data_IF_021380067328
#
_entry.id   IF_021380067328
#
_cell.length_a   1.000
_cell.length_b   1.000
_cell.length_c   1.000
_cell.angle_alpha   90.00
_cell.angle_beta   90.00
_cell.angle_gamma   90.00
#
_symmetry.space_group_name_H-M   'P 1'
#
loop_
_entity.id
_entity.type
_entity.pdbx_description
1 polymer ?
#
# COMPACT_ATOMS: atom_id res chain seq x y z
N UNK A 1 -8.12 1.11 21.30
CA UNK A 1 -6.44 1.12 20.76
C UNK A 1 -6.33 -0.38 20.23
N UNK A 2 -6.70 -1.21 20.93
CA UNK A 2 -6.42 -3.16 20.88
C UNK A 2 -6.96 -3.35 19.59
N UNK A 3 -8.43 -2.72 18.91
CA UNK A 3 -8.79 -2.57 17.47
C UNK A 3 -8.26 -2.18 16.53
N UNK A 4 -7.28 -0.89 16.69
CA UNK A 4 -6.46 -0.19 16.09
C UNK A 4 -5.16 -0.77 15.15
N UNK A 5 -4.73 -1.74 15.91
CA UNK A 5 -3.29 -2.67 16.20
C UNK A 5 -3.84 -3.53 15.16
N UNK A 6 -4.69 -4.13 15.10
CA UNK A 6 -5.12 -5.49 14.02
C UNK A 6 -6.25 -5.51 13.14
N UNK A 7 -6.17 -3.59 12.97
CA UNK A 7 -6.65 -3.69 11.20
C UNK A 7 -6.08 -3.68 10.27
N UNK A 8 -6.69 -4.55 9.47
CA UNK A 8 -5.84 -5.01 7.72
C UNK A 8 -5.33 -3.96 7.14
N UNK A 9 -5.61 -2.80 7.37
CA UNK A 9 -4.65 -1.98 6.56
C UNK A 9 -3.66 -1.25 7.53
N UNK A 10 -3.55 -1.63 8.91
CA UNK A 10 -2.09 -1.01 9.81
C UNK A 10 -1.03 -1.59 9.25
N UNK A 11 -0.67 -2.42 8.65
CA UNK A 11 0.85 -3.30 7.98
C UNK A 11 0.84 -2.02 6.74
N UNK A 12 0.05 -1.31 5.98
CA UNK A 12 0.10 -0.54 4.57
C UNK A 12 0.78 1.16 5.05
N UNK A 13 -0.22 1.64 6.45
CA UNK A 13 0.44 2.82 7.10
C UNK A 13 1.76 2.26 7.29
N UNK A 14 1.95 1.42 8.17
CA UNK A 14 3.45 1.52 8.45
C UNK A 14 4.66 1.70 7.48
N UNK A 15 4.12 0.65 6.62
CA UNK A 15 4.89 0.49 5.26
C UNK A 15 5.24 1.70 4.42
N UNK A 16 4.29 2.60 4.33
CA UNK A 16 4.03 3.91 4.14
C UNK A 16 4.71 4.95 4.77
N UNK A 17 4.50 5.24 5.79
CA UNK A 17 5.57 6.30 6.90
C UNK A 17 6.90 5.58 6.85
N UNK A 18 7.36 4.18 6.77
CA UNK A 18 8.69 3.79 6.67
C UNK A 18 9.00 4.14 5.74
N UNK A 19 8.79 3.87 4.58
CA UNK A 19 8.73 4.51 3.26
C UNK A 19 9.17 5.86 3.19
N UNK A 20 8.62 6.24 3.84
CA UNK A 20 8.19 7.98 3.67
C UNK A 20 9.81 8.60 4.17
N UNK A 21 10.28 7.77 6.17
CA UNK A 21 10.98 7.98 6.63
C UNK A 21 12.37 7.79 5.62
N UNK A 22 12.64 6.33 5.56
CA UNK A 22 13.81 6.02 4.04
C UNK A 22 13.99 7.20 2.85
N UNK A 23 12.72 7.58 2.07
CA UNK A 23 12.90 8.72 0.93
C UNK A 23 13.42 9.96 1.51
N UNK A 24 12.93 10.15 2.47
CA UNK A 24 13.87 11.75 3.31
C UNK A 24 15.39 11.66 3.82
N UNK A 25 15.46 10.37 4.27
CA UNK A 25 16.63 9.89 4.75
C UNK A 25 17.30 10.19 3.49
N UNK A 26 17.52 9.31 2.29
CA UNK A 26 18.15 9.46 1.06
C UNK A 26 18.34 10.61 0.27
N UNK A 27 17.36 11.76 0.64
CA UNK A 27 17.11 12.68 0.44
C UNK A 27 18.33 13.95 1.12
N UNK A 28 18.25 13.63 2.35
CA UNK A 28 19.04 14.24 3.09
C UNK A 28 20.79 13.68 3.05
N UNK A 29 20.89 12.61 3.06
CA UNK A 29 21.85 11.78 2.71
C UNK A 29 22.76 12.45 1.44
N UNK A 30 21.97 13.00 -0.04
CA UNK A 30 21.77 13.23 -1.47
C UNK A 30 21.62 12.02 -1.81
N UNK A 31 21.65 11.06 -1.49
CA UNK A 31 21.98 9.41 -2.49
C UNK A 31 20.54 9.37 -3.34
N UNK A 32 20.63 8.63 -4.26
CA UNK A 32 19.67 8.77 -4.97
C UNK A 32 19.28 6.81 -4.53
N UNK A 33 17.68 6.49 -4.62
CA UNK A 33 17.53 5.24 -4.16
C UNK A 33 18.02 4.19 -5.29
N UNK A 34 18.78 3.04 -5.12
CA UNK A 34 18.76 2.28 -6.06
C UNK A 34 17.71 2.03 -6.69
N UNK A 35 18.15 1.11 -7.82
CA UNK A 35 17.36 0.08 -8.80
C UNK A 35 16.78 -1.04 -7.99
N UNK A 36 17.38 -1.65 -6.57
CA UNK A 36 17.10 -2.80 -6.05
C UNK A 36 15.84 -2.33 -5.12
N UNK A 37 15.72 -1.16 -4.31
CA UNK A 37 15.29 -0.48 -3.19
C UNK A 37 13.93 -0.36 -4.15
N UNK A 38 13.79 -0.02 -5.01
CA UNK A 38 12.53 0.10 -6.37
C UNK A 38 11.46 -1.06 -6.24
N UNK A 39 12.97 -2.26 -6.80
CA UNK A 39 12.43 -3.80 -7.01
C UNK A 39 11.25 -3.79 -5.88
N UNK A 40 11.83 -3.81 -4.45
CA UNK A 40 11.98 -3.99 -3.17
C UNK A 40 10.26 -3.64 -3.04
N UNK A 41 10.70 -1.91 -3.01
CA UNK A 41 9.05 -1.38 -2.87
C UNK A 41 7.69 -1.85 -3.37
N UNK A 42 8.26 -2.06 -4.73
CA UNK A 42 7.21 -2.49 -5.48
C UNK A 42 6.52 -4.25 -5.30
N UNK A 43 7.71 -4.74 -4.73
CA UNK A 43 7.28 -5.87 -4.28
C UNK A 43 6.49 -6.29 -3.19
N UNK A 44 6.69 -5.60 -2.20
CA UNK A 44 6.43 -5.18 -0.90
C UNK A 44 4.99 -4.73 -1.01
N UNK A 45 4.84 -3.91 -1.48
CA UNK A 45 3.64 -3.44 -1.51
C UNK A 45 2.43 -4.25 -2.49
N UNK A 46 2.53 -4.63 -3.24
CA UNK A 46 2.00 -5.76 -3.93
C UNK A 46 1.50 -7.15 -3.44
N UNK A 47 2.54 -7.43 -2.44
CA UNK A 47 2.23 -8.55 -1.74
C UNK A 47 1.55 -8.06 -0.41
N UNK A 48 1.95 -6.70 0.68
CA UNK A 48 0.93 -6.30 1.51
C UNK A 48 -0.55 -6.03 0.95
N UNK A 49 -0.92 -5.34 -0.43
CA UNK A 49 -1.79 -5.45 -0.71
C UNK A 49 -2.67 -6.84 -1.24
N UNK A 50 -2.18 -7.87 -1.08
CA UNK A 50 -2.75 -9.37 -0.95
C UNK A 50 -3.27 -9.32 -0.12
N UNK A 51 -1.95 -9.74 1.02
CA UNK A 51 -2.59 -9.89 2.41
C UNK A 51 -3.28 -9.08 2.89
N UNK A 52 -3.63 -7.77 2.53
CA UNK A 52 -4.70 -6.94 3.17
C UNK A 52 -6.16 -7.51 2.37
N UNK A 53 -6.05 -7.50 1.36
CA UNK A 53 -7.39 -8.25 0.41
C UNK A 53 -8.08 -9.36 1.31
N UNK A 54 -6.88 -10.54 1.35
CA UNK A 54 -7.59 -11.43 2.16
C UNK A 54 -7.31 -11.38 3.75
N UNK A 55 -7.12 -10.65 4.21
CA UNK A 55 -7.45 -10.77 5.82
C UNK A 55 -8.86 -9.51 5.48
N UNK A 56 -9.74 -8.65 4.78
CA UNK A 56 -10.46 -7.75 4.87
C UNK A 56 -11.35 -8.46 3.84
N UNK A 57 -11.31 -9.60 3.24
CA UNK A 57 -12.20 -10.71 3.03
C UNK A 57 -12.60 -11.21 3.59
N UNK A 58 -12.13 -11.82 4.45
CA UNK A 58 -12.23 -13.10 6.06
C UNK A 58 -13.25 -12.34 6.94
N UNK A 59 -13.06 -11.19 6.66
CA UNK A 59 -13.53 -9.98 7.97
C UNK A 59 -14.87 -9.99 7.64
N UNK A 60 -14.86 -9.28 5.78
CA UNK A 60 -16.42 -8.80 5.82
C UNK A 60 -17.33 -9.48 4.83
N UNK A 61 -16.71 -10.09 3.70
CA UNK A 61 -17.69 -11.02 3.14
C UNK A 61 -17.12 -12.72 2.66
N UNK A 62 -16.04 -13.05 3.61
CA UNK A 62 -16.14 -14.56 3.43
C UNK A 62 -15.15 -14.60 2.30
N UNK A 63 -14.00 -15.65 2.59
CA UNK A 63 -12.96 -16.26 0.79
C UNK A 63 -13.99 -16.79 0.08
N UNK A 64 -13.88 -16.58 -1.16
CA UNK A 64 -14.49 -17.16 -1.85
C UNK A 64 -13.95 -18.18 -2.63
N UNK A 65 -12.70 -18.27 -2.68
CA UNK A 65 -11.92 -19.72 -2.89
C UNK A 65 -10.55 -19.69 -2.24
N UNK A 66 -10.30 -21.08 -1.50
CA UNK A 66 -9.48 -21.89 -1.22
C UNK A 66 -7.82 -20.76 -1.43
N UNK A 67 -7.65 -20.93 -2.44
CA UNK A 67 -6.41 -19.94 -3.14
C UNK A 67 -6.43 -18.45 -3.60
N UNK A 68 -7.57 -17.69 -2.61
CA UNK A 68 -7.86 -16.57 -3.32
C UNK A 68 -6.75 -15.67 -2.88
N UNK A 69 -6.16 -15.66 -1.74
CA UNK A 69 -4.99 -14.49 -1.48
C UNK A 69 -3.79 -14.53 -3.26
N UNK A 70 -3.18 -16.13 -3.85
CA UNK A 70 -2.44 -16.24 -4.45
C UNK A 70 -2.84 -15.81 -5.89
N UNK A 71 -3.89 -16.19 -6.02
CA UNK A 71 -5.29 -15.60 -7.59
C UNK A 71 -4.87 -14.17 -7.45
N UNK A 72 -5.26 -13.17 -6.24
CA UNK A 72 -5.29 -11.97 -6.14
C UNK A 72 -3.98 -11.26 -6.14
N UNK A 73 -2.79 -12.24 -5.98
CA UNK A 73 -1.51 -11.59 -5.64
C UNK A 73 -0.68 -11.63 -7.06
N UNK A 74 -1.04 -12.69 -7.66
CA UNK A 74 -0.77 -13.07 -9.35
C UNK A 74 -1.84 -11.95 -10.49
N UNK A 75 -3.04 -11.49 -9.82
CA UNK A 75 -3.60 -10.93 -11.05
C UNK A 75 -3.34 -8.99 -10.26
N UNK A 76 -2.51 -9.01 -9.49
CA UNK A 76 -1.93 -7.74 -9.70
C UNK A 76 -1.76 -7.45 -10.63
N UNK A 77 -1.93 -5.51 -10.96
CA UNK A 77 -3.47 -4.80 -10.54
C UNK A 77 -4.53 -4.71 -10.49
N UNK A 78 -5.25 -5.94 -11.50
CA UNK A 78 -6.33 -5.71 -11.28
C UNK A 78 -6.81 -6.39 -10.75
N UNK A 79 -6.99 -6.70 -9.97
CA UNK A 79 -7.44 -7.44 -8.80
C UNK A 79 -7.71 -6.68 -7.55
N UNK A 80 -6.88 -5.42 -7.36
CA UNK A 80 -7.53 -4.93 -6.18
C UNK A 80 -8.44 -4.02 -6.90
N UNK A 81 -8.74 -3.13 -8.20
CA UNK A 81 -10.17 -2.52 -8.61
C UNK A 81 -11.47 -3.47 -8.11
N UNK A 82 -10.89 -4.52 -8.58
CA UNK A 82 -12.02 -5.88 -8.50
C UNK A 82 -12.20 -5.78 -7.35
N UNK A 83 -11.63 -6.01 -6.35
CA UNK A 83 -12.13 -6.64 -5.27
C UNK A 83 -12.47 -5.10 -4.28
N UNK A 84 -11.93 -4.07 -4.41
CA UNK A 84 -12.97 -2.67 -3.91
C UNK A 84 -14.23 -2.93 -4.14
N UNK A 85 -14.63 -3.15 -5.59
CA UNK A 85 -15.79 -2.63 -5.74
C UNK A 85 -17.01 -3.90 -5.87
N UNK A 86 -16.61 -5.17 -5.59
CA UNK A 86 -17.03 -6.45 -4.85
C UNK A 86 -16.88 -6.87 -3.71
N UNK A 87 -15.96 -6.21 -2.75
CA UNK A 87 -16.60 -6.28 -1.45
C UNK A 87 -17.12 -5.04 -0.78
N UNK A 88 -17.63 -3.67 -1.76
CA UNK A 88 -18.00 -2.47 -1.33
C UNK A 88 -18.86 -1.67 -2.22
N UNK A 89 -19.07 -2.36 -3.59
CA UNK A 89 -20.04 -1.30 -4.53
C UNK A 89 -19.32 -0.14 -5.17
N UNK A 90 -19.92 0.85 -5.16
CA UNK A 90 -19.11 1.98 -5.45
C UNK A 90 -18.44 2.71 -4.13
N UNK A 91 -18.71 2.41 -2.97
CA UNK A 91 -17.89 3.10 -2.07
C UNK A 91 -16.61 2.24 -1.97
N UNK A 92 -16.09 1.18 -2.65
CA UNK A 92 -14.92 0.73 -3.05
C UNK A 92 -14.13 1.44 -3.71
N UNK A 93 -15.06 2.59 -4.97
CA UNK A 93 -13.77 4.01 -5.39
C UNK A 93 -13.19 4.54 -4.29
N UNK A 94 -14.12 4.89 -3.05
CA UNK A 94 -12.90 5.59 -2.31
C UNK A 94 -12.12 4.65 -1.68
N UNK A 95 -12.17 3.58 -1.22
CA UNK A 95 -10.92 2.78 -0.56
C UNK A 95 -10.07 3.02 -1.84
N UNK A 96 -10.34 2.36 -3.15
CA UNK A 96 -9.01 2.61 -4.40
C UNK A 96 -8.24 3.79 -4.26
N UNK A 97 -9.22 5.05 -4.09
CA UNK A 97 -8.62 5.96 -3.79
C UNK A 97 -7.36 6.36 -2.87
N UNK A 98 -8.29 5.86 -1.55
CA UNK A 98 -7.16 6.03 0.00
C UNK A 98 -5.73 4.79 -0.73
N UNK A 99 -5.88 3.87 -0.84
CA UNK A 99 -4.59 2.99 -1.34
C UNK A 99 -3.98 3.93 -1.88
N UNK A 100 -3.90 4.16 -3.32
CA UNK A 100 -3.25 4.94 -4.31
C UNK A 100 -2.85 5.95 -3.10
N UNK A 101 -3.67 6.80 -2.70
CA UNK A 101 -3.19 7.59 -1.77
C UNK A 101 -1.96 7.75 -0.83
N UNK A 102 -2.00 6.60 -0.14
CA UNK A 102 -1.26 5.97 1.01
C UNK A 102 0.14 5.44 0.18
N UNK A 103 -0.02 4.73 -1.30
CA UNK A 103 1.07 4.19 -1.91
C UNK A 103 1.71 6.08 -1.99
N UNK A 104 1.06 6.93 -2.55
CA UNK A 104 1.77 8.16 -3.40
C UNK A 104 2.07 8.62 -1.99
N UNK A 105 1.77 8.92 -0.80
CA UNK A 105 1.87 9.50 0.15
C UNK A 105 3.48 9.63 0.71
N UNK A 106 4.60 8.50 0.63
CA UNK A 106 6.00 8.83 0.50
C UNK A 106 6.55 9.85 0.05
N UNK A 107 6.07 9.68 -1.51
CA UNK A 107 6.59 10.56 -2.73
C UNK A 107 6.01 11.84 -2.37
N UNK A 108 5.28 12.09 -2.44
CA UNK A 108 4.89 13.59 -2.23
C UNK A 108 5.31 13.70 -1.00
N UNK A 109 5.24 13.29 0.54
CA UNK A 109 6.42 14.10 1.82
C UNK A 109 7.65 14.11 1.56
N UNK A 110 8.41 13.53 0.45
CA UNK A 110 9.68 13.44 0.14
C UNK A 110 9.60 14.74 -1.00
N UNK A 111 8.95 15.16 -1.75
CA UNK A 111 9.01 15.84 -3.21
C UNK A 111 8.68 17.35 -2.22
N UNK A 112 8.03 17.16 -0.81
CA UNK A 112 7.84 18.58 -0.15
C UNK A 112 9.09 18.96 0.30
N UNK A 113 9.78 17.73 0.95
CA UNK A 113 11.24 18.09 1.72
C UNK A 113 12.00 18.68 0.58
N UNK A 114 11.67 18.15 -0.26
CA UNK A 114 13.02 18.54 -1.75
C UNK A 114 13.07 19.73 -1.88
N UNK A 115 11.34 20.03 -2.23
CA UNK A 115 11.57 21.68 -2.06
C UNK A 115 11.90 22.73 -0.94
N UNK A 116 11.32 22.31 0.19
CA UNK A 116 11.82 23.06 1.05
C UNK A 116 12.98 23.12 1.59
N UNK A 117 13.97 22.53 0.51
CA UNK A 117 15.70 22.18 0.97
C UNK A 117 16.43 23.06 0.21
N UNK A 118 15.80 22.98 -0.85
CA UNK A 118 16.42 23.64 -2.40
C UNK A 118 15.24 24.38 -3.37
N UNK A 119 14.10 24.45 -3.08
CA UNK A 119 13.61 25.69 -3.48
C UNK A 119 13.98 26.91 -2.85
#
# INVERSE_FOLDING_TARGET
MRQLIFHPLTPLVLFSISLAVLLITYLIAGSIPSPEFEVIVTFDWGLLLALWIVADARRRTGIPCYDFGFICYLSLPFAIPWYCFWSRGWRGALTLILLVGLFASPYFVSCMVWLWLYG
#
